data_IF_953577214094
#
_entry.id   IF_953577214094
#
_cell.length_a   1.000
_cell.length_b   1.000
_cell.length_c   1.000
_cell.angle_alpha   90.00
_cell.angle_beta   90.00
_cell.angle_gamma   90.00
#
_symmetry.space_group_name_H-M   'P 1'
#
loop_
_entity.id
_entity.type
_entity.pdbx_description
1 polymer ?
#
# COMPACT_ATOMS: atom_id res chain seq x y z
N UNK A 1 19.75 -16.01 -13.15
CA UNK A 1 18.82 -16.41 -14.21
C UNK A 1 17.66 -17.97 -13.22
N UNK A 2 19.07 -18.89 -13.01
CA UNK A 2 18.41 -20.30 -12.28
C UNK A 2 17.73 -20.05 -10.65
N UNK A 3 17.50 -18.75 -10.15
CA UNK A 3 17.06 -18.41 -9.06
C UNK A 3 15.94 -17.56 -9.02
N UNK A 4 15.33 -17.13 -10.09
CA UNK A 4 14.28 -16.32 -10.09
C UNK A 4 13.05 -17.16 -10.52
N UNK A 5 11.94 -16.84 -9.40
CA UNK A 5 11.18 -17.54 -9.34
C UNK A 5 10.13 -17.41 -10.90
N UNK A 6 10.04 -16.13 -11.12
CA UNK A 6 8.91 -15.74 -12.16
C UNK A 6 9.95 -15.71 -13.51
N UNK A 7 9.72 -16.37 -14.67
CA UNK A 7 10.54 -15.88 -16.18
C UNK A 7 9.35 -15.03 -16.96
N UNK A 8 10.54 -14.43 -17.84
CA UNK A 8 9.25 -13.54 -18.91
C UNK A 8 10.62 -13.41 -19.79
N UNK A 9 10.26 -14.35 -21.18
CA UNK A 9 11.09 -14.58 -22.35
C UNK A 9 10.59 -13.72 -23.29
N UNK A 10 11.05 -12.93 -23.87
CA UNK A 10 10.83 -12.38 -25.53
C UNK A 10 11.39 -12.96 -26.27
N UNK A 11 11.79 -12.55 -27.44
CA UNK A 11 12.10 -12.63 -28.47
C UNK A 11 14.11 -12.41 -28.27
N UNK A 12 14.39 -14.31 -28.55
CA UNK A 12 16.08 -13.97 -28.13
C UNK A 12 16.38 -14.76 -29.81
N UNK A 13 17.29 -13.88 -30.15
CA UNK A 13 17.92 -14.26 -31.78
C UNK A 13 18.70 -15.87 -31.77
N UNK A 14 19.28 -14.88 -30.63
CA UNK A 14 20.83 -16.00 -29.76
C UNK A 14 20.50 -17.37 -29.48
N UNK A 15 21.12 -18.17 -30.43
CA UNK A 15 20.92 -19.96 -30.11
C UNK A 15 21.09 -20.13 -28.32
N UNK A 16 22.30 -19.50 -27.42
CA UNK A 16 22.99 -20.06 -26.65
C UNK A 16 21.97 -18.88 -25.58
N UNK A 17 21.50 -18.08 -25.76
CA UNK A 17 20.73 -17.42 -24.78
C UNK A 17 19.05 -18.37 -24.64
N UNK A 18 19.03 -18.42 -25.94
CA UNK A 18 17.35 -19.12 -26.02
C UNK A 18 17.74 -20.41 -25.35
N UNK A 19 19.05 -21.45 -25.26
CA UNK A 19 18.93 -22.42 -24.70
C UNK A 19 18.90 -22.32 -23.04
N UNK A 20 20.05 -21.41 -22.52
CA UNK A 20 20.07 -20.79 -21.52
C UNK A 20 18.35 -20.37 -20.92
N UNK A 21 17.92 -19.24 -21.42
CA UNK A 21 16.35 -19.15 -21.14
C UNK A 21 15.54 -20.11 -20.86
N UNK A 22 15.73 -20.84 -22.35
CA UNK A 22 14.33 -21.62 -21.94
C UNK A 22 13.86 -22.57 -21.32
N UNK A 23 15.39 -23.64 -21.07
CA UNK A 23 15.77 -24.30 -20.03
C UNK A 23 15.33 -23.75 -18.92
N UNK A 24 15.86 -23.02 -18.54
CA UNK A 24 15.16 -22.14 -17.24
C UNK A 24 13.85 -21.91 -16.56
N UNK A 25 13.36 -22.49 -18.04
CA UNK A 25 11.24 -21.71 -17.99
C UNK A 25 11.24 -23.30 -18.44
N UNK A 26 11.65 -24.59 -17.90
CA UNK A 26 11.45 -25.73 -18.62
C UNK A 26 10.73 -26.06 -19.50
N UNK A 27 10.72 -25.43 -20.95
CA UNK A 27 10.57 -25.27 -22.50
C UNK A 27 11.42 -26.43 -23.20
N UNK A 28 10.44 -27.39 -24.04
CA UNK A 28 11.00 -28.35 -24.73
C UNK A 28 12.02 -27.84 -25.97
N UNK A 29 12.90 -28.34 -26.62
CA UNK A 29 14.06 -27.79 -27.66
C UNK A 29 12.97 -27.34 -28.64
N UNK A 30 12.04 -27.79 -29.07
CA UNK A 30 11.28 -27.27 -30.30
C UNK A 30 10.34 -26.13 -30.30
N UNK A 31 10.14 -25.85 -28.36
CA UNK A 31 9.58 -24.24 -27.85
C UNK A 31 10.88 -22.86 -27.95
N UNK A 32 11.79 -23.82 -27.37
CA UNK A 32 13.16 -23.20 -27.39
C UNK A 32 13.79 -22.41 -28.95
N UNK A 33 13.75 -22.99 -29.52
CA UNK A 33 13.64 -22.33 -31.55
C UNK A 33 12.69 -21.76 -31.55
N UNK A 34 11.25 -21.58 -31.11
CA UNK A 34 10.41 -20.84 -31.50
C UNK A 34 10.78 -19.52 -30.78
N UNK A 35 11.36 -19.57 -29.64
CA UNK A 35 11.83 -17.94 -29.02
C UNK A 35 12.20 -17.09 -29.87
N UNK A 36 12.85 -17.69 -31.07
CA UNK A 36 13.46 -16.52 -32.05
C UNK A 36 12.50 -15.87 -32.62
N UNK A 37 11.00 -16.60 -32.86
CA UNK A 37 10.32 -16.08 -33.83
C UNK A 37 9.24 -15.08 -33.33
N UNK A 38 9.49 -15.02 -31.89
CA UNK A 38 7.98 -14.57 -30.92
C UNK A 38 8.03 -13.31 -31.80
N UNK A 39 6.46 -12.62 -31.70
CA UNK A 39 6.09 -12.09 -32.62
C UNK A 39 6.55 -10.49 -31.62
N UNK A 40 6.61 -9.32 -32.12
CA UNK A 40 6.24 -7.94 -30.76
C UNK A 40 5.21 -8.17 -30.24
N UNK A 41 5.63 -8.16 -28.52
CA UNK A 41 4.65 -7.96 -27.64
C UNK A 41 4.17 -9.48 -27.55
N UNK A 42 4.70 -10.27 -27.40
CA UNK A 42 4.53 -11.71 -27.53
C UNK A 42 5.72 -12.39 -26.28
N UNK A 43 5.35 -13.01 -25.06
CA UNK A 43 6.64 -13.26 -24.14
C UNK A 43 5.73 -14.53 -23.48
N UNK A 44 6.89 -15.34 -23.54
CA UNK A 44 6.70 -16.83 -22.60
C UNK A 44 6.81 -16.24 -21.23
N UNK A 45 5.49 -16.82 -20.57
CA UNK A 45 5.78 -16.59 -18.66
C UNK A 45 5.83 -18.25 -18.43
N UNK A 46 6.46 -18.26 -17.67
CA UNK A 46 6.70 -19.33 -16.34
C UNK A 46 7.05 -19.08 -14.71
N UNK A 47 6.54 -19.94 -13.95
CA UNK A 47 6.66 -19.22 -12.84
C UNK A 47 6.96 -20.90 -11.68
N UNK A 48 7.91 -20.85 -11.14
CA UNK A 48 8.07 -21.75 -10.68
C UNK A 48 7.59 -22.96 -10.07
N UNK A 49 5.89 -22.90 -9.84
CA UNK A 49 5.22 -23.24 -9.28
C UNK A 49 3.81 -23.85 -10.15
N UNK A 50 4.04 -23.65 -11.91
CA UNK A 50 3.73 -23.77 -12.61
C UNK A 50 3.76 -24.93 -13.36
N UNK A 51 2.81 -25.94 -14.22
CA UNK A 51 3.23 -26.97 -14.48
C UNK A 51 4.06 -27.17 -15.96
N UNK A 52 3.66 -25.92 -16.67
CA UNK A 52 4.16 -25.38 -18.18
C UNK A 52 4.23 -23.96 -18.51
N UNK A 53 5.08 -23.35 -19.10
CA UNK A 53 5.13 -21.96 -19.46
C UNK A 53 3.76 -21.72 -20.39
N UNK A 54 3.67 -20.42 -20.24
CA UNK A 54 2.50 -20.21 -21.10
C UNK A 54 2.79 -18.61 -22.21
N UNK A 55 2.28 -18.73 -23.34
CA UNK A 55 2.13 -17.64 -24.09
C UNK A 55 1.62 -16.59 -23.91
N UNK A 56 1.98 -15.42 -23.56
CA UNK A 56 1.24 -14.40 -23.37
C UNK A 56 1.57 -12.94 -24.56
N UNK A 57 0.34 -12.70 -24.72
CA UNK A 57 0.54 -10.99 -25.17
C UNK A 57 0.55 -10.33 -24.64
N UNK A 58 1.33 -9.50 -24.57
CA UNK A 58 1.68 -8.37 -23.62
C UNK A 58 0.75 -7.21 -24.19
N UNK A 59 0.00 -6.55 -23.48
CA UNK A 59 -0.40 -5.10 -23.64
C UNK A 59 0.14 -4.00 -24.38
N UNK A 60 0.22 -3.27 -25.19
CA UNK A 60 0.96 -1.91 -25.56
C UNK A 60 0.93 -1.15 -24.26
N UNK A 61 1.84 -0.37 -24.11
CA UNK A 61 1.31 0.81 -22.90
C UNK A 61 1.52 2.01 -24.05
N UNK A 62 -0.31 2.04 -23.64
CA UNK A 62 -1.02 3.39 -24.30
C UNK A 62 -0.53 4.77 -23.66
N UNK A 63 0.27 4.44 -22.46
CA UNK A 63 0.34 5.96 -21.83
C UNK A 63 1.93 7.00 -22.07
N UNK A 64 1.79 7.82 -21.92
CA UNK A 64 3.34 8.66 -22.43
C UNK A 64 4.48 8.03 -21.19
N UNK A 65 5.60 7.60 -21.91
CA UNK A 65 6.57 7.07 -21.19
C UNK A 65 7.66 8.46 -20.81
N UNK A 66 7.06 8.59 -19.51
CA UNK A 66 8.11 9.77 -18.77
C UNK A 66 9.73 9.40 -18.35
N UNK A 67 10.42 10.29 -18.34
CA UNK A 67 11.81 10.11 -18.48
C UNK A 67 11.90 9.92 -16.72
N UNK A 68 12.45 8.93 -16.32
CA UNK A 68 12.83 9.00 -14.88
C UNK A 68 13.34 10.13 -14.38
N UNK A 69 13.03 10.79 -13.55
CA UNK A 69 12.85 11.90 -12.80
C UNK A 69 13.63 11.74 -11.32
N UNK A 70 14.71 12.26 -11.06
CA UNK A 70 15.42 12.45 -9.33
C UNK A 70 14.63 13.16 -8.47
N UNK A 71 13.99 14.04 -9.37
CA UNK A 71 13.41 15.28 -8.32
C UNK A 71 11.81 14.69 -7.85
N UNK A 72 10.94 13.74 -8.65
CA UNK A 72 9.68 13.23 -8.67
C UNK A 72 10.02 11.78 -7.72
N UNK A 73 11.20 11.48 -7.43
CA UNK A 73 11.65 10.67 -6.32
C UNK A 73 11.68 10.84 -4.72
N UNK A 74 12.24 12.41 -5.01
CA UNK A 74 12.58 12.79 -3.58
C UNK A 74 11.32 13.81 -3.45
N UNK A 75 10.53 14.33 -4.08
CA UNK A 75 9.50 15.11 -3.62
C UNK A 75 8.34 13.79 -3.21
N UNK A 76 8.33 12.53 -3.71
CA UNK A 76 7.23 11.37 -3.74
C UNK A 76 7.95 11.00 -2.14
N UNK A 77 9.35 10.74 -1.62
CA UNK A 77 9.88 10.39 -0.62
C UNK A 77 10.19 11.73 0.69
N UNK A 78 9.35 12.96 0.16
CA UNK A 78 9.03 13.97 0.87
C UNK A 78 7.58 13.85 1.58
N UNK A 79 6.68 13.51 0.44
CA UNK A 79 5.21 13.47 0.77
C UNK A 79 5.13 12.58 1.79
N UNK A 80 5.74 10.74 1.26
CA UNK A 80 5.87 9.77 2.55
C UNK A 80 5.98 10.31 4.11
N UNK A 81 7.42 11.17 4.11
CA UNK A 81 7.81 11.71 5.49
C UNK A 81 6.95 12.45 6.09
N UNK A 82 6.46 13.20 5.15
CA UNK A 82 5.08 13.76 5.78
C UNK A 82 4.30 13.58 6.46
N UNK A 83 3.20 12.51 5.57
CA UNK A 83 2.27 11.55 5.97
C UNK A 83 2.82 10.56 7.27
N UNK A 84 3.92 10.01 6.93
CA UNK A 84 4.59 9.35 8.41
C UNK A 84 4.19 10.09 9.36
N UNK A 85 4.64 11.01 9.64
CA UNK A 85 5.00 12.45 10.93
C UNK A 85 3.60 12.56 11.16
N UNK A 86 2.83 12.85 10.30
CA UNK A 86 1.41 13.28 10.40
C UNK A 86 0.51 11.94 11.44
N UNK A 87 0.43 10.86 10.80
CA UNK A 87 -0.18 9.25 11.14
C UNK A 87 0.50 9.23 12.60
N UNK A 88 1.80 9.26 12.59
CA UNK A 88 2.75 8.89 14.25
C UNK A 88 2.07 9.97 14.73
N UNK A 89 1.81 11.20 14.82
CA UNK A 89 1.12 12.29 15.28
C UNK A 89 -0.11 12.16 16.25
N UNK A 90 -1.22 11.14 15.00
CA UNK A 90 -2.55 11.46 15.22
C UNK A 90 -2.54 9.92 16.02
N UNK A 91 -1.87 8.76 15.59
CA UNK A 91 -2.30 7.59 16.13
C UNK A 91 -1.04 7.50 17.49
N UNK A 92 0.06 8.30 17.87
CA UNK A 92 0.51 8.21 18.88
C UNK A 92 -0.05 7.53 20.62
N UNK A 93 -1.26 8.43 20.45
CA UNK A 93 -2.08 7.95 22.48
C UNK A 93 -2.71 6.99 22.09
N UNK A 94 -2.33 5.84 21.09
CA UNK A 94 -2.75 4.50 20.99
C UNK A 94 -1.58 3.54 21.46
N UNK A 95 -0.62 4.18 20.91
CA UNK A 95 0.34 2.71 21.06
C UNK A 95 0.97 3.10 23.10
N UNK A 96 1.52 1.78 23.44
CA UNK A 96 2.22 1.14 24.20
C UNK A 96 2.96 2.11 25.11
N UNK A 97 4.08 2.33 24.34
CA UNK A 97 4.64 3.11 24.67
C UNK A 97 4.94 4.52 23.57
N UNK A 98 4.08 5.60 23.77
CA UNK A 98 3.69 6.50 22.89
C UNK A 98 5.15 7.52 23.12
N UNK A 99 5.83 8.00 21.72
CA UNK A 99 6.84 9.02 21.48
C UNK A 99 6.79 9.98 21.93
N UNK A 100 7.46 10.99 22.02
CA UNK A 100 7.70 12.18 22.62
C UNK A 100 7.66 12.78 21.08
N UNK A 101 6.35 13.47 20.78
CA UNK A 101 5.98 14.52 19.98
C UNK A 101 6.89 15.14 19.42
N UNK A 102 7.24 15.65 18.45
CA UNK A 102 8.38 17.00 18.06
C UNK A 102 7.34 17.78 17.05
N UNK A 103 7.09 18.76 18.07
CA UNK A 103 5.87 19.78 17.88
C UNK A 103 5.82 20.63 16.90
N UNK A 104 7.72 20.98 16.52
CA UNK A 104 7.88 21.49 15.28
C UNK A 104 8.20 20.76 13.68
N UNK A 105 8.20 20.02 14.11
CA UNK A 105 8.06 18.88 12.64
C UNK A 105 6.58 18.25 12.70
N UNK A 106 6.00 18.33 13.24
CA UNK A 106 4.27 17.85 13.06
C UNK A 106 3.79 19.40 12.59
N UNK A 107 4.19 20.55 13.10
CA UNK A 107 3.54 21.44 11.99
C UNK A 107 4.51 21.67 10.95
N UNK A 108 5.65 21.44 10.62
CA UNK A 108 6.44 21.55 9.49
C UNK A 108 5.54 20.19 8.12
N UNK A 109 5.11 19.48 8.71
CA UNK A 109 4.75 18.25 8.14
C UNK A 109 3.13 18.76 7.81
N UNK A 110 2.34 19.39 8.11
CA UNK A 110 0.95 20.14 8.25
C UNK A 110 1.44 20.82 7.09
N UNK A 111 1.93 21.74 7.04
CA UNK A 111 2.23 23.00 6.26
C UNK A 111 2.62 22.14 4.71
N UNK A 112 3.48 21.62 4.92
CA UNK A 112 3.80 20.96 3.55
C UNK A 112 2.94 20.15 2.94
N UNK A 113 1.84 19.12 3.94
CA UNK A 113 0.95 18.22 3.59
C UNK A 113 -0.07 18.48 2.37
N UNK A 114 0.31 18.30 1.35
CA UNK A 114 -1.21 18.32 -0.03
C UNK A 114 -2.18 17.96 0.08
N UNK A 115 -3.15 17.82 1.34
CA UNK A 115 -4.21 17.68 1.59
C UNK A 115 -5.00 18.55 1.68
N UNK A 116 -6.75 18.23 1.86
CA UNK A 116 -7.50 19.12 1.40
C UNK A 116 -7.38 20.38 2.68
N UNK A 117 -7.59 21.72 2.36
CA UNK A 117 -7.32 22.55 3.45
C UNK A 117 -8.07 22.47 4.66
N UNK A 118 -9.38 21.71 4.81
CA UNK A 118 -10.25 21.84 5.94
C UNK A 118 -9.65 20.69 6.76
N UNK A 119 -9.00 19.60 6.10
CA UNK A 119 -8.31 18.75 6.71
C UNK A 119 -6.53 19.68 7.76
N UNK A 120 -6.13 20.14 6.81
CA UNK A 120 -4.81 20.83 7.29
C UNK A 120 -5.27 21.95 8.56
N UNK A 121 -6.80 22.63 8.60
CA UNK A 121 -7.01 23.46 9.84
C UNK A 121 -7.52 22.41 11.09
N UNK A 122 -7.92 21.13 10.54
CA UNK A 122 -7.66 19.92 11.43
C UNK A 122 -6.80 19.62 12.48
N UNK A 123 -6.09 19.52 11.73
CA UNK A 123 -4.64 18.91 12.20
C UNK A 123 -3.86 20.20 12.97
N UNK A 124 -3.85 21.31 12.61
CA UNK A 124 -3.26 22.67 13.10
C UNK A 124 -3.97 22.80 14.19
N UNK A 125 -5.51 22.29 14.42
CA UNK A 125 -6.26 22.65 15.49
C UNK A 125 -5.95 21.47 16.60
N UNK A 126 -5.50 20.14 16.27
CA UNK A 126 -5.23 19.25 16.99
C UNK A 126 -3.82 19.25 17.70
N UNK A 127 -2.69 19.82 16.88
CA UNK A 127 -1.69 20.37 17.17
C UNK A 127 -1.48 21.40 18.18
N UNK A 128 -2.06 22.36 17.95
CA UNK A 128 -2.66 23.53 19.25
C UNK A 128 -3.32 22.87 20.84
N UNK A 129 -4.07 21.88 20.21
CA UNK A 129 -4.37 21.46 21.48
C UNK A 129 -3.98 20.59 22.13
N UNK A 130 -2.79 19.67 21.77
CA UNK A 130 -1.39 18.73 22.11
C UNK A 130 -0.56 20.34 22.63
N UNK A 131 -0.40 21.56 22.24
CA UNK A 131 0.46 22.23 22.69
C UNK A 131 0.06 22.62 24.36
N UNK A 132 -1.12 22.91 24.18
CA UNK A 132 -1.86 23.22 25.76
C UNK A 132 -2.19 21.98 26.54
N UNK A 133 -2.49 21.12 26.27
CA UNK A 133 -2.91 19.71 26.97
C UNK A 133 -2.06 18.70 27.01
N UNK A 134 -0.86 18.62 26.48
CA UNK A 134 0.03 17.46 26.41
C UNK A 134 -0.40 16.37 26.13
N UNK A 135 -1.96 16.49 25.21
CA UNK A 135 -2.54 14.55 25.13
C UNK A 135 -3.37 15.36 23.91
N UNK A 136 -3.62 14.19 22.81
CA UNK A 136 -4.31 14.38 21.89
C UNK A 136 -5.89 13.92 22.35
N UNK A 137 -6.58 14.76 22.28
CA UNK A 137 -8.40 14.46 22.55
C UNK A 137 -9.30 14.95 21.40
N UNK A 138 -9.24 14.02 20.39
CA UNK A 138 -10.14 13.71 18.93
C UNK A 138 -11.47 14.30 19.50
N UNK A 139 -12.11 13.58 20.41
CA UNK A 139 -13.78 14.08 20.90
C UNK A 139 -13.89 14.27 22.29
N UNK A 140 -15.05 15.51 22.84
CA UNK A 140 -14.66 15.38 23.52
C UNK A 140 -15.34 14.81 25.13
N UNK A 141 -15.00 13.38 24.63
CA UNK A 141 -15.73 12.92 26.19
C UNK A 141 -14.69 11.87 26.40
N UNK A 142 -13.28 11.68 25.59
CA UNK A 142 -12.46 11.04 25.43
C UNK A 142 -13.01 9.59 25.55
N UNK A 143 -14.12 8.90 24.87
CA UNK A 143 -14.79 7.89 24.90
C UNK A 143 -13.57 7.47 23.61
N UNK A 144 -13.18 5.81 23.90
CA UNK A 144 -12.05 5.08 22.70
C UNK A 144 -12.78 4.70 21.83
N UNK A 145 -14.23 4.25 21.40
CA UNK A 145 -14.86 4.51 20.11
C UNK A 145 -14.82 5.55 19.22
N UNK A 146 -15.02 6.84 20.05
CA UNK A 146 -15.05 7.83 19.18
C UNK A 146 -13.76 8.47 19.17
N UNK A 147 -12.98 8.33 19.93
CA UNK A 147 -11.32 8.33 19.19
C UNK A 147 -10.93 7.97 17.76
N UNK A 148 -11.56 5.97 17.78
CA UNK A 148 -10.88 5.26 16.65
C UNK A 148 -11.37 6.03 15.57
N UNK A 149 -12.99 6.39 15.87
CA UNK A 149 -13.90 6.82 14.60
C UNK A 149 -13.19 7.96 13.80
N UNK A 150 -12.66 8.63 14.87
CA UNK A 150 -11.61 10.34 14.50
C UNK A 150 -10.87 9.91 13.46
N UNK A 151 -9.94 9.90 14.36
CA UNK A 151 -8.75 8.48 13.89
C UNK A 151 -8.68 8.12 12.51
N UNK A 152 -9.65 6.99 12.23
CA UNK A 152 -9.96 6.16 11.05
C UNK A 152 -10.09 6.90 9.94
N UNK A 153 -10.66 7.88 10.34
CA UNK A 153 -11.47 9.54 9.11
C UNK A 153 -9.71 10.08 9.01
N UNK A 154 -8.94 10.38 9.78
CA UNK A 154 -8.05 11.57 9.24
C UNK A 154 -6.98 10.51 9.09
N UNK A 155 -6.76 9.44 9.56
CA UNK A 155 -5.52 8.20 9.02
C UNK A 155 -5.55 8.14 7.46
N UNK A 156 -7.50 7.69 7.04
CA UNK A 156 -7.55 7.45 5.78
C UNK A 156 -7.78 8.52 4.79
N UNK A 157 -7.69 9.97 5.35
CA UNK A 157 -7.77 10.97 4.33
C UNK A 157 -6.47 11.21 4.27
N UNK A 158 -5.16 11.26 5.41
CA UNK A 158 -3.71 11.28 4.70
C UNK A 158 -3.04 10.48 3.57
N UNK A 159 -3.82 8.98 4.12
CA UNK A 159 -3.44 8.07 3.20
C UNK A 159 -4.39 8.10 1.89
N UNK A 160 -5.11 9.25 1.80
CA UNK A 160 -5.66 9.23 -0.22
C UNK A 160 -6.51 7.74 0.27
N UNK A 161 -7.23 7.15 0.56
CA UNK A 161 -7.50 5.29 0.58
C UNK A 161 -8.78 5.15 0.25
N UNK A 162 -9.61 6.56 0.17
CA UNK A 162 -10.63 6.34 -0.29
C UNK A 162 -11.43 5.45 -1.25
N UNK A 163 -10.37 5.57 -2.01
CA UNK A 163 -10.72 4.34 -3.42
C UNK A 163 -10.31 3.31 -3.06
N UNK A 164 -9.17 2.74 -1.74
CA UNK A 164 -8.99 1.49 -1.27
C UNK A 164 -10.48 0.13 -0.68
N UNK A 165 -11.10 1.19 0.36
CA UNK A 165 -12.01 1.12 1.28
C UNK A 165 -13.29 0.64 0.30
N UNK A 166 -13.71 1.11 -1.23
CA UNK A 166 -14.39 0.47 -2.52
C UNK A 166 -14.06 -0.37 -2.97
N UNK A 167 -12.47 -0.76 -2.81
CA UNK A 167 -12.08 -2.07 -3.66
C UNK A 167 -11.85 -3.01 -2.62
N UNK A 168 -12.46 -3.01 -1.68
CA UNK A 168 -12.15 -4.12 -0.31
C UNK A 168 -13.81 -4.81 -1.01
N UNK A 169 -14.81 -3.79 -1.10
CA UNK A 169 -16.45 -4.64 -1.58
C UNK A 169 -16.73 -5.23 -2.47
N UNK A 170 -15.35 -5.34 -4.15
CA UNK A 170 -15.35 -6.13 -4.98
C UNK A 170 -14.67 -7.24 -4.93
N UNK A 171 -12.99 -7.49 -4.03
CA UNK A 171 -12.30 -8.61 -3.89
C UNK A 171 -13.06 -9.06 -2.36
N UNK A 172 -14.00 -9.78 -2.71
CA UNK A 172 -14.64 -10.92 -1.61
C UNK A 172 -13.75 -11.27 -1.15
N UNK A 173 -13.52 -11.85 0.71
CA UNK A 173 -12.94 -12.56 0.71
C UNK A 173 -12.36 -13.82 0.22
N UNK A 174 -11.28 -13.87 -0.45
CA UNK A 174 -10.56 -14.83 -0.87
C UNK A 174 -8.69 -14.57 0.00
N UNK A 175 -9.11 -15.48 1.21
CA UNK A 175 -8.27 -15.18 2.20
C UNK A 175 -7.13 -15.41 2.72
N UNK A 176 -6.17 -14.51 1.30
CA UNK A 176 -4.72 -14.29 1.41
C UNK A 176 -4.45 -13.02 0.98
N UNK A 177 -4.94 -12.45 -0.05
CA UNK A 177 -4.78 -11.26 -0.67
C UNK A 177 -5.21 -9.95 0.19
N UNK A 178 -6.25 -9.58 0.58
CA UNK A 178 -6.72 -8.23 1.78
C UNK A 178 -5.42 -7.57 2.52
N UNK A 179 -3.99 -8.52 3.16
CA UNK A 179 -3.07 -8.35 3.73
C UNK A 179 -1.95 -7.95 3.19
N UNK A 180 -1.61 -8.50 1.90
CA UNK A 180 -0.57 -8.01 0.59
C UNK A 180 -1.14 -7.01 0.23
N UNK A 181 -2.24 -6.31 -0.21
CA UNK A 181 -2.40 -5.21 -1.02
C UNK A 181 -2.98 -3.99 -0.30
N UNK A 182 -2.88 -4.54 1.05
CA UNK A 182 -3.36 -3.37 2.25
C UNK A 182 -1.81 -2.93 2.22
N UNK A 183 -0.95 -3.78 2.67
CA UNK A 183 0.72 -3.35 2.93
C UNK A 183 1.39 -2.64 2.34
N UNK A 184 1.08 -3.43 0.44
CA UNK A 184 1.76 -2.40 -0.37
C UNK A 184 1.16 -1.10 -0.73
N UNK A 185 -0.48 -0.68 -0.59
CA UNK A 185 -0.89 0.33 -0.61
C UNK A 185 -0.19 1.32 0.66
N UNK A 186 -0.06 1.19 1.75
CA UNK A 186 0.47 1.88 2.58
C UNK A 186 1.75 2.04 2.68
N UNK A 187 2.63 1.40 1.92
CA UNK A 187 3.83 1.51 1.43
C UNK A 187 4.31 1.99 0.46
N UNK A 188 3.58 2.57 -0.43
CA UNK A 188 3.57 3.91 -1.49
C UNK A 188 3.00 4.86 -0.41
N UNK A 189 2.32 4.96 0.58
CA UNK A 189 2.28 6.06 0.83
C UNK A 189 2.96 6.99 2.00
N UNK A 190 3.47 5.83 2.96
CA UNK A 190 4.11 6.30 4.25
C UNK A 190 5.40 5.42 4.10
N UNK A 191 6.49 5.99 4.74
CA UNK A 191 7.79 5.23 5.35
C UNK A 191 7.39 4.76 6.41
N UNK A 192 8.12 3.27 6.08
CA UNK A 192 8.39 2.18 7.23
C UNK A 192 8.07 2.27 8.68
N UNK A 193 7.29 1.96 9.01
CA UNK A 193 6.85 2.11 10.59
C UNK A 193 7.12 0.70 10.54
N UNK A 194 7.50 0.51 12.28
CA UNK A 194 7.28 -0.03 13.47
C UNK A 194 5.80 -1.15 13.28
N UNK A 195 5.67 -2.09 13.63
CA UNK A 195 4.43 -3.08 13.62
C UNK A 195 3.48 -2.53 14.46
N UNK A 196 3.43 -2.18 15.65
CA UNK A 196 2.36 -1.52 16.55
C UNK A 196 2.06 -0.20 15.99
N UNK A 197 2.34 0.49 15.02
CA UNK A 197 1.81 1.51 14.08
C UNK A 197 1.28 1.28 12.71
N UNK A 198 1.53 0.43 12.56
CA UNK A 198 0.84 -0.57 11.16
C UNK A 198 -0.21 -1.52 11.44
N UNK A 199 -0.20 -1.63 12.37
CA UNK A 199 -1.52 -2.27 13.13
C UNK A 199 -2.74 -1.37 13.92
N UNK A 200 -1.80 -0.71 14.24
CA UNK A 200 -3.54 0.59 14.36
C UNK A 200 -3.50 1.10 12.84
N UNK A 201 -2.79 1.79 11.94
CA UNK A 201 -3.64 2.28 10.81
C UNK A 201 -4.59 1.03 10.05
N UNK A 202 -4.27 -0.20 10.23
CA UNK A 202 -4.78 -1.31 9.98
C UNK A 202 -6.14 -0.99 10.56
N UNK A 203 -6.15 -0.87 11.84
CA UNK A 203 -7.28 -0.92 12.38
C UNK A 203 -8.18 0.12 12.46
N UNK A 204 -7.06 1.48 12.18
CA UNK A 204 -8.47 2.61 11.47
C UNK A 204 -9.14 2.45 10.47
N UNK A 205 -8.47 1.54 9.01
CA UNK A 205 -8.66 1.21 7.86
C UNK A 205 -10.00 -0.08 7.99
N UNK A 206 -9.98 -0.62 8.71
CA UNK A 206 -11.36 -1.78 8.99
C UNK A 206 -12.56 -0.81 9.85
N UNK A 207 -11.84 0.03 10.34
CA UNK A 207 -13.30 0.77 11.67
C UNK A 207 -13.61 1.73 9.81
N UNK A 208 -12.76 2.51 9.38
CA UNK A 208 -13.43 3.38 8.18
C UNK A 208 -14.43 2.27 6.85
N UNK A 209 -13.83 1.06 7.02
CA UNK A 209 -14.61 -0.08 6.12
C UNK A 209 -15.92 -0.24 6.97
N UNK A 210 -16.00 -0.64 8.08
CA UNK A 210 -17.03 -1.05 8.89
C UNK A 210 -17.89 0.12 8.43
N UNK A 211 -18.18 1.82 8.66
CA UNK A 211 -18.67 2.71 8.70
C UNK A 211 -19.34 3.05 7.90
N UNK A 212 -18.49 2.54 6.29
CA UNK A 212 -19.32 2.78 5.21
C UNK A 212 -20.09 1.49 4.60
N UNK A 213 -19.85 0.44 5.43
CA UNK A 213 -20.74 -0.67 4.99
C UNK A 213 -21.87 -1.37 6.25
N UNK A 214 -22.80 -0.56 6.46
CA UNK A 214 -23.48 -0.02 7.56
C UNK A 214 -24.35 -1.95 7.32
N UNK A 215 -24.30 -2.65 6.59
CA UNK A 215 -25.00 -4.27 6.56
C UNK A 215 -23.84 -5.43 6.71
N UNK A 216 -22.68 -4.58 7.30
CA UNK A 216 -21.18 -5.71 7.93
C UNK A 216 -22.13 -6.50 8.77
N UNK A 217 -21.78 -7.88 9.11
CA UNK A 217 -22.04 -8.56 10.22
C UNK A 217 -21.12 -8.59 11.46
N UNK A 218 -21.14 -8.90 12.24
CA UNK A 218 -20.18 -9.22 12.77
C UNK A 218 -19.15 -10.16 12.91
N UNK A 219 -19.58 -11.37 12.10
CA UNK A 219 -19.03 -12.59 11.58
C UNK A 219 -18.00 -12.20 10.44
N UNK A 220 -18.21 -11.31 9.39
CA UNK A 220 -17.60 -10.46 8.87
C UNK A 220 -16.57 -9.39 9.38
N UNK A 221 -16.65 -8.70 10.22
CA UNK A 221 -15.58 -7.92 10.96
C UNK A 221 -14.46 -9.10 11.67
N UNK A 222 -15.39 -10.21 12.32
CA UNK A 222 -14.38 -10.62 12.83
C UNK A 222 -13.27 -11.74 12.01
N UNK A 223 -13.60 -12.15 10.57
CA UNK A 223 -12.67 -12.70 9.47
C UNK A 223 -11.59 -11.24 9.26
N UNK A 224 -12.89 -9.69 8.92
CA UNK A 224 -11.25 -8.86 8.58
C UNK A 224 -10.62 -8.75 9.37
N UNK A 225 -11.06 -9.03 10.74
CA UNK A 225 -9.63 -8.47 11.73
C UNK A 225 -8.66 -10.14 11.50
N UNK A 226 -9.08 -10.89 11.87
CA UNK A 226 -8.35 -12.08 11.74
C UNK A 226 -7.34 -11.80 10.18
N UNK A 227 -7.73 -11.65 9.23
CA UNK A 227 -7.18 -11.72 8.04
C UNK A 227 -5.87 -10.38 7.95
N UNK A 228 -6.50 -9.23 8.13
CA UNK A 228 -5.81 -8.08 8.31
C UNK A 228 -4.69 -7.97 9.18
N UNK A 229 -5.14 -8.36 10.93
CA UNK A 229 -4.56 -7.64 11.89
C UNK A 229 -3.52 -9.03 12.78
N UNK A 230 -3.57 -10.19 12.20
CA UNK A 230 -2.89 -10.99 12.14
C UNK A 230 -1.96 -11.36 11.34
#
# INVERSE_FOLDING_TARGET
IRNTNTKIIMRLPEENDRKIAGKSAALKDEQINEIARLPKGVAVVYQNDWIEAVLCQISKFDGEEKEYNYKDEKIYNEKKKTNSTLINFILNNRLDSPDKINQKEVEDAIENFEGSTQLKIELLSLLNQYRRDGKLKLWQNDEEKANLFKQSIIVKNILELDNVVKEFRYKTFSVQEPDYVLNTLIDQKIEKFNTEILLEIKECLIRSYIDANRNITEEEIDILRKNIVQ
#
